data_IF_846397922866
#
_entry.id   IF_846397922866
#
_cell.length_a   1.000
_cell.length_b   1.000
_cell.length_c   1.000
_cell.angle_alpha   90.00
_cell.angle_beta   90.00
_cell.angle_gamma   90.00
#
_symmetry.space_group_name_H-M   'P 1'
#
loop_
_entity.id
_entity.type
_entity.pdbx_description
1 polymer ?
#
# COMPACT_ATOMS: atom_id res chain seq x y z
N UNK A 1 -47.51 -26.08 -53.81
CA UNK A 1 -46.76 -26.43 -52.48
C UNK A 1 -45.08 -26.70 -52.50
N UNK A 2 -44.40 -26.79 -53.36
CA UNK A 2 -42.73 -26.22 -53.28
C UNK A 2 -42.51 -25.48 -53.02
N UNK A 3 -43.08 -23.88 -53.34
CA UNK A 3 -42.75 -22.70 -53.03
C UNK A 3 -43.04 -22.70 -51.58
N UNK A 4 -44.05 -23.00 -51.22
CA UNK A 4 -45.01 -22.64 -49.60
C UNK A 4 -43.43 -23.52 -48.61
N UNK A 5 -43.39 -24.57 -49.38
CA UNK A 5 -42.52 -25.38 -48.13
C UNK A 5 -40.88 -24.50 -48.29
N UNK A 6 -40.26 -24.03 -49.20
CA UNK A 6 -39.06 -23.46 -49.13
C UNK A 6 -39.46 -22.15 -48.66
N UNK A 7 -40.08 -21.40 -48.63
CA UNK A 7 -40.59 -20.31 -47.47
C UNK A 7 -40.73 -20.25 -46.10
N UNK A 8 -40.86 -21.66 -45.41
CA UNK A 8 -41.00 -21.83 -44.43
C UNK A 8 -39.96 -22.34 -43.62
N UNK A 9 -38.73 -23.27 -45.23
CA UNK A 9 -37.88 -23.93 -44.69
C UNK A 9 -36.51 -22.96 -44.15
N UNK A 10 -36.84 -21.18 -45.24
CA UNK A 10 -36.02 -20.05 -44.83
C UNK A 10 -36.18 -19.74 -43.41
N UNK A 11 -37.70 -19.43 -43.34
CA UNK A 11 -37.72 -18.69 -42.07
C UNK A 11 -37.95 -19.79 -40.82
N UNK A 12 -37.36 -20.98 -41.19
CA UNK A 12 -37.05 -21.67 -39.56
C UNK A 12 -35.85 -21.76 -39.45
N UNK A 13 -34.77 -21.32 -40.45
CA UNK A 13 -33.36 -21.28 -40.87
C UNK A 13 -33.11 -19.63 -40.00
N UNK A 14 -33.44 -19.02 -40.25
CA UNK A 14 -33.95 -17.18 -39.69
C UNK A 14 -33.65 -17.06 -38.62
N UNK A 15 -35.39 -17.66 -37.74
CA UNK A 15 -35.05 -17.69 -36.32
C UNK A 15 -34.14 -17.88 -35.28
N UNK A 16 -33.14 -19.10 -35.64
CA UNK A 16 -32.29 -19.10 -34.59
C UNK A 16 -30.94 -18.05 -34.80
N UNK A 17 -31.03 -17.63 -36.35
CA UNK A 17 -29.99 -16.36 -36.58
C UNK A 17 -30.69 -15.20 -35.84
N UNK A 18 -32.06 -14.81 -35.21
CA UNK A 18 -32.50 -13.53 -35.39
C UNK A 18 -32.26 -13.96 -33.63
N UNK A 19 -32.58 -15.09 -33.27
CA UNK A 19 -32.24 -15.11 -31.93
C UNK A 19 -30.82 -15.44 -30.97
N UNK A 20 -29.91 -15.89 -31.98
CA UNK A 20 -28.70 -15.48 -31.74
C UNK A 20 -28.18 -14.25 -31.68
N UNK A 21 -28.56 -13.42 -32.16
CA UNK A 21 -28.37 -11.55 -32.15
C UNK A 21 -28.22 -10.96 -30.83
N UNK A 22 -29.09 -11.39 -29.99
CA UNK A 22 -29.11 -10.96 -28.58
C UNK A 22 -28.34 -11.53 -27.66
N UNK A 23 -27.10 -11.56 -28.04
CA UNK A 23 -25.95 -11.87 -26.75
C UNK A 23 -26.43 -10.58 -26.41
N UNK A 24 -27.07 -10.07 -24.98
CA UNK A 24 -26.40 -8.88 -24.22
C UNK A 24 -25.07 -8.62 -23.70
N UNK A 25 -24.91 -7.65 -24.28
CA UNK A 25 -23.51 -6.96 -23.82
C UNK A 25 -23.95 -7.30 -22.58
N UNK A 26 -23.13 -8.03 -21.24
CA UNK A 26 -23.03 -7.78 -20.27
C UNK A 26 -22.76 -6.71 -19.67
N UNK A 27 -22.74 -5.77 -19.76
CA UNK A 27 -21.76 -4.26 -19.44
C UNK A 27 -21.00 -4.47 -18.90
N UNK A 28 -20.06 -4.76 -18.80
CA UNK A 28 -18.55 -4.81 -17.68
C UNK A 28 -19.16 -3.38 -16.39
N UNK A 29 -18.55 -4.20 -15.59
CA UNK A 29 -18.59 -3.50 -14.27
C UNK A 29 -17.81 -2.18 -14.36
N UNK A 30 -17.54 -1.05 -14.13
CA UNK A 30 -16.35 -0.31 -14.03
C UNK A 30 -16.01 0.15 -12.88
N UNK A 31 -14.85 0.34 -12.26
CA UNK A 31 -13.96 0.54 -11.40
C UNK A 31 -13.58 2.71 -11.18
N UNK A 32 -14.15 3.01 -10.08
CA UNK A 32 -14.15 4.39 -10.10
C UNK A 32 -13.02 4.41 -8.70
N UNK A 33 -11.85 5.61 -8.50
CA UNK A 33 -11.25 5.79 -7.37
C UNK A 33 -11.38 7.08 -6.65
N UNK A 34 -11.23 7.43 -5.58
CA UNK A 34 -11.09 8.40 -4.41
C UNK A 34 -9.60 7.80 -3.75
N UNK A 35 -8.84 9.15 -3.88
CA UNK A 35 -7.79 9.31 -3.28
C UNK A 35 -7.78 10.51 -2.69
N UNK A 36 -7.59 9.94 -1.40
CA UNK A 36 -7.70 11.11 0.04
C UNK A 36 -6.72 11.24 0.58
N UNK A 37 -5.68 12.65 0.69
CA UNK A 37 -4.61 12.65 1.48
C UNK A 37 -4.39 13.71 2.72
N UNK A 38 -4.32 13.74 4.05
CA UNK A 38 -4.13 14.90 4.67
C UNK A 38 -3.30 14.59 5.42
N UNK A 39 -2.50 16.32 5.08
CA UNK A 39 -1.17 16.49 5.80
C UNK A 39 -1.47 17.51 6.64
N UNK A 40 -1.99 18.71 6.79
CA UNK A 40 -2.20 19.61 7.56
C UNK A 40 -3.45 19.58 8.56
N UNK A 41 -2.81 19.51 9.71
CA UNK A 41 -3.57 18.85 11.04
C UNK A 41 -3.67 20.30 12.19
N UNK A 42 -5.00 20.61 12.50
CA UNK A 42 -5.34 21.30 13.88
C UNK A 42 -4.82 20.97 14.91
N UNK A 43 -5.06 19.78 15.34
CA UNK A 43 -4.41 18.99 16.63
C UNK A 43 -3.54 18.78 16.77
N UNK A 44 -2.94 18.25 15.47
CA UNK A 44 -1.28 17.12 15.61
C UNK A 44 -0.21 17.94 14.41
N UNK A 45 1.09 17.32 14.67
CA UNK A 45 2.13 17.96 13.90
C UNK A 45 1.73 17.73 12.31
N UNK A 46 1.63 18.24 11.60
CA UNK A 46 1.47 18.04 10.43
C UNK A 46 2.65 16.58 9.83
N UNK A 47 2.34 16.13 8.51
CA UNK A 47 2.99 14.71 7.42
C UNK A 47 3.61 15.36 6.30
N UNK A 48 3.15 16.87 5.95
CA UNK A 48 3.48 17.01 4.68
C UNK A 48 4.59 17.05 3.86
N UNK A 49 5.23 17.19 2.85
CA UNK A 49 4.02 16.29 2.39
C UNK A 49 3.97 14.77 1.63
N UNK A 50 4.23 13.90 2.80
CA UNK A 50 3.76 12.78 2.65
C UNK A 50 2.56 12.12 2.56
N UNK A 51 1.40 12.03 3.00
CA UNK A 51 -0.12 11.96 2.56
C UNK A 51 -0.24 12.43 1.11
N UNK A 52 0.28 13.64 0.58
CA UNK A 52 0.20 13.95 -1.18
C UNK A 52 1.28 13.18 -1.85
N UNK A 53 2.36 12.48 -1.41
CA UNK A 53 2.97 11.77 -2.22
C UNK A 53 2.41 10.81 -2.41
N UNK A 54 1.35 9.92 -1.07
CA UNK A 54 0.89 8.96 -1.18
C UNK A 54 -0.38 9.09 -1.93
N UNK A 55 -0.92 9.61 -2.50
CA UNK A 55 -2.06 10.31 -3.21
C UNK A 55 -1.17 10.30 -4.73
N UNK A 56 -0.19 10.85 -5.10
CA UNK A 56 0.76 11.01 -6.25
C UNK A 56 0.92 9.47 -6.66
N UNK A 57 1.80 8.79 -5.61
CA UNK A 57 2.18 7.21 -5.69
C UNK A 57 1.15 6.51 -6.34
N UNK A 58 -0.37 6.29 -5.45
CA UNK A 58 -1.43 5.79 -5.81
C UNK A 58 -1.90 5.92 -6.95
N UNK A 59 -1.79 7.28 -7.42
CA UNK A 59 -2.81 7.74 -8.58
C UNK A 59 -2.03 7.08 -9.89
N UNK A 60 -0.33 6.69 -9.63
CA UNK A 60 0.42 6.53 -10.65
C UNK A 60 -0.11 4.78 -10.65
N UNK A 61 -0.10 4.56 -9.19
CA UNK A 61 -0.23 3.00 -9.20
C UNK A 61 -1.64 2.28 -10.34
N UNK A 62 -2.74 3.10 -9.80
CA UNK A 62 -4.06 3.11 -10.32
C UNK A 62 -4.03 3.09 -11.72
N UNK A 63 -2.99 3.97 -12.32
CA UNK A 63 -3.20 4.92 -13.93
C UNK A 63 -2.54 3.29 -14.45
N UNK A 64 -1.41 2.56 -13.79
CA UNK A 64 -0.25 1.69 -14.69
C UNK A 64 -0.64 0.24 -14.40
N UNK A 65 -1.95 -0.23 -13.21
CA UNK A 65 -2.54 -1.21 -12.98
C UNK A 65 -3.74 -1.76 -12.64
N UNK A 66 -4.57 -0.49 -13.38
CA UNK A 66 -5.92 -0.96 -13.01
C UNK A 66 -6.60 -0.02 -14.79
N UNK A 67 -6.34 -1.07 -15.63
CA UNK A 67 -6.75 -0.03 -16.96
C UNK A 67 -7.97 0.19 -16.96
N UNK A 68 -8.82 -0.47 -16.30
CA UNK A 68 -10.39 -0.42 -16.65
C UNK A 68 -10.86 0.70 -15.56
N UNK A 69 -9.70 1.51 -14.87
CA UNK A 69 -10.37 2.38 -13.99
C UNK A 69 -11.28 3.76 -14.39
N UNK A 70 -12.22 3.94 -14.55
CA UNK A 70 -13.46 4.91 -15.55
C UNK A 70 -12.98 6.65 -15.17
N UNK A 71 -12.78 6.75 -13.65
CA UNK A 71 -12.18 7.55 -12.86
C UNK A 71 -11.09 7.57 -12.05
N UNK A 72 -10.46 8.53 -11.71
CA UNK A 72 -9.91 8.94 -10.50
C UNK A 72 -9.88 9.94 -9.67
N UNK A 73 -10.41 10.13 -8.87
CA UNK A 73 -10.68 11.49 -8.08
C UNK A 73 -9.72 11.97 -7.18
N UNK A 74 -8.87 12.85 -7.03
CA UNK A 74 -8.01 13.32 -6.11
C UNK A 74 -8.52 14.58 -4.85
N UNK A 75 -8.40 14.54 -3.47
CA UNK A 75 -8.47 15.25 -2.36
C UNK A 75 -6.86 15.34 -1.86
N UNK A 76 -6.61 16.11 -1.34
CA UNK A 76 -5.23 16.77 -0.73
C UNK A 76 -5.27 17.99 0.04
N UNK A 77 -5.23 17.17 1.41
CA UNK A 77 -5.92 18.81 2.49
C UNK A 77 -6.96 19.01 2.77
N UNK A 78 -8.26 17.77 2.53
CA UNK A 78 -9.27 17.74 2.63
C UNK A 78 -10.30 16.99 2.32
N UNK A 79 -11.45 16.79 2.70
CA UNK A 79 -12.43 17.47 3.77
C UNK A 79 -12.11 17.41 5.17
N UNK A 80 -11.70 18.40 5.48
CA UNK A 80 -12.12 18.92 6.64
C UNK A 80 -13.16 18.22 7.62
N UNK A 81 -14.53 18.00 7.15
CA UNK A 81 -15.02 17.25 8.32
C UNK A 81 -15.72 15.96 7.79
N UNK A 82 -16.81 15.38 8.33
CA UNK A 82 -17.38 14.17 7.61
C UNK A 82 -18.71 14.37 6.79
N UNK A 83 -18.90 15.29 7.12
CA UNK A 83 -19.80 15.89 5.87
C UNK A 83 -19.64 15.76 4.40
N UNK A 84 -18.21 16.84 4.56
CA UNK A 84 -17.41 17.02 3.58
C UNK A 84 -16.79 15.70 2.86
N UNK A 85 -16.48 14.57 3.60
CA UNK A 85 -15.94 13.40 3.56
C UNK A 85 -17.31 12.67 2.42
N UNK A 86 -18.44 12.80 3.26
CA UNK A 86 -19.46 12.34 2.81
C UNK A 86 -20.08 12.15 1.83
N UNK A 87 -20.14 13.80 1.16
CA UNK A 87 -20.05 14.49 0.34
C UNK A 87 -19.54 14.07 -1.41
N UNK A 88 -17.97 14.32 -0.62
CA UNK A 88 -16.87 13.81 -1.50
C UNK A 88 -17.06 11.95 -2.02
N UNK A 89 -17.17 11.84 -1.33
CA UNK A 89 -17.94 9.83 -1.67
C UNK A 89 -19.24 10.14 -3.00
N UNK A 90 -20.12 10.51 -1.95
CA UNK A 90 -21.46 10.71 -3.08
C UNK A 90 -20.94 11.41 -4.74
N UNK A 91 -20.16 12.26 -4.72
CA UNK A 91 -20.31 12.92 -5.85
C UNK A 91 -19.33 11.96 -6.52
N UNK A 92 -17.90 11.13 -6.35
CA UNK A 92 -17.43 10.70 -6.97
C UNK A 92 -18.04 9.07 -7.25
N UNK A 93 -18.73 8.35 -6.83
CA UNK A 93 -19.81 7.22 -6.99
C UNK A 93 -20.69 7.81 -7.22
N UNK A 94 -21.58 8.79 -8.07
CA UNK A 94 -22.55 9.17 -8.38
C UNK A 94 -22.90 8.14 -9.66
N UNK A 95 -23.95 7.65 -9.32
CA UNK A 95 -24.63 6.72 -10.82
C UNK A 95 -23.47 5.43 -11.01
N UNK A 96 -22.97 4.78 -10.04
CA UNK A 96 -22.14 3.44 -9.57
C UNK A 96 -23.30 2.70 -9.73
N UNK A 97 -23.41 1.65 -10.12
CA UNK A 97 -24.52 0.30 -9.68
C UNK A 97 -23.90 -0.95 -9.60
N UNK A 98 -24.25 -1.54 -8.79
CA UNK A 98 -24.13 -3.12 -7.96
C UNK A 98 -22.87 -3.89 -8.94
N UNK A 99 -22.78 -4.03 -9.96
CA UNK A 99 -21.43 -4.32 -11.02
C UNK A 99 -20.24 -3.66 -10.93
N UNK A 100 -20.40 -2.23 -9.93
CA UNK A 100 -19.25 -1.68 -10.39
C UNK A 100 -17.95 -1.57 -9.61
N UNK A 101 -17.34 -1.02 -9.53
CA UNK A 101 -16.16 -1.23 -8.05
C UNK A 101 -15.62 0.11 -7.55
N UNK A 102 -15.90 0.85 -6.86
CA UNK A 102 -15.56 1.51 -5.71
C UNK A 102 -14.09 1.92 -4.87
N UNK A 103 -12.78 2.31 -5.31
CA UNK A 103 -11.52 1.91 -4.67
C UNK A 103 -11.42 3.26 -4.11
N UNK A 104 -11.01 3.34 -2.61
CA UNK A 104 -11.05 4.40 -1.77
C UNK A 104 -9.82 4.06 -1.14
N UNK A 105 -9.06 5.23 -1.64
CA UNK A 105 -7.39 5.12 -0.39
C UNK A 105 -7.78 6.58 0.35
N UNK A 106 -7.28 6.33 1.67
CA UNK A 106 -7.26 7.34 2.79
C UNK A 106 -5.91 7.19 3.02
N UNK A 107 -5.02 8.37 3.08
CA UNK A 107 -3.63 8.39 3.95
C UNK A 107 -3.45 9.79 4.77
N UNK A 108 -3.64 9.79 6.07
CA UNK A 108 -4.34 10.19 7.11
C UNK A 108 -3.30 9.97 8.61
N UNK A 109 -3.67 10.67 9.51
CA UNK A 109 -3.31 10.31 10.95
C UNK A 109 -4.87 9.57 11.34
N UNK A 110 -4.32 8.84 11.92
CA UNK A 110 -5.23 7.61 12.92
C UNK A 110 -4.83 8.36 14.29
N UNK A 111 -6.32 7.91 15.36
CA UNK A 111 -5.94 8.03 16.39
C UNK A 111 -7.02 7.09 17.22
N UNK A 112 -5.95 6.96 18.32
CA UNK A 112 -6.67 5.36 19.33
C UNK A 112 -6.95 6.13 20.61
N UNK A 113 -8.29 6.56 20.90
CA UNK A 113 -8.82 7.29 21.82
C UNK A 113 -9.70 6.25 23.35
N UNK A 114 -9.73 6.44 24.32
CA UNK A 114 -10.09 6.33 25.16
C UNK A 114 -11.50 6.93 25.48
N UNK A 115 -12.97 6.16 25.15
CA UNK A 115 -13.84 6.53 24.84
C UNK A 115 -14.88 5.51 25.52
N UNK A 116 -15.90 6.12 26.71
CA UNK A 116 -16.45 5.37 27.35
C UNK A 116 -16.33 3.92 28.36
N UNK A 117 -14.78 4.13 28.02
CA UNK A 117 -13.57 2.81 28.77
C UNK A 117 -13.39 2.05 27.88
N UNK A 118 -13.72 2.53 26.63
CA UNK A 118 -13.65 1.50 25.61
C UNK A 118 -12.43 1.87 24.35
N UNK A 119 -11.38 1.42 23.57
CA UNK A 119 -10.77 2.15 23.21
C UNK A 119 -11.06 2.08 21.38
N UNK A 120 -11.19 3.24 21.52
CA UNK A 120 -11.80 3.62 19.54
C UNK A 120 -10.61 4.19 18.70
N UNK A 121 -10.57 3.63 17.91
CA UNK A 121 -9.68 4.28 16.65
C UNK A 121 -11.23 5.21 15.60
N UNK A 122 -10.41 6.41 15.28
CA UNK A 122 -10.51 7.10 14.53
C UNK A 122 -9.64 7.91 13.35
N UNK A 123 -10.10 7.79 12.39
CA UNK A 123 -8.94 8.41 11.33
C UNK A 123 -9.38 10.18 11.18
N UNK A 124 -8.31 11.31 11.77
CA UNK A 124 -8.55 12.45 10.79
C UNK A 124 -8.68 12.91 9.96
N UNK A 125 -9.75 13.61 9.53
CA UNK A 125 -9.94 14.52 8.27
C UNK A 125 -9.51 15.85 8.61
N UNK A 126 -8.97 16.14 7.89
CA UNK A 126 -8.60 18.03 7.60
C UNK A 126 -7.99 18.62 7.04
N UNK A 127 -8.52 19.77 6.54
CA UNK A 127 -7.80 20.59 5.70
C UNK A 127 -6.47 21.32 5.83
N UNK A 128 -6.46 21.66 7.51
CA UNK A 128 -5.39 22.58 8.40
C UNK A 128 -6.17 24.04 8.96
N UNK A 129 -7.84 23.74 8.34
CA UNK A 129 -8.78 25.06 9.51
C UNK A 129 -9.67 24.05 10.27
N UNK A 130 -10.45 23.22 9.42
CA UNK A 130 -11.25 22.22 9.81
C UNK A 130 -10.77 20.94 10.41
N UNK A 131 -11.28 20.42 11.28
CA UNK A 131 -10.61 18.73 11.66
C UNK A 131 -12.12 18.18 12.52
N UNK A 132 -12.14 17.26 11.49
CA UNK A 132 -13.27 15.90 12.50
C UNK A 132 -12.60 14.49 12.45
N UNK A 133 -13.08 13.76 13.27
CA UNK A 133 -12.99 12.72 13.42
C UNK A 133 -13.77 11.44 12.71
N UNK A 134 -13.17 10.71 12.01
CA UNK A 134 -14.14 9.60 10.94
C UNK A 134 -14.11 8.14 11.77
N UNK A 135 -14.98 7.93 12.72
CA UNK A 135 -14.85 6.77 13.20
C UNK A 135 -15.09 5.52 12.67
N UNK A 136 -14.75 4.45 12.27
CA UNK A 136 -14.73 3.20 11.71
C UNK A 136 -16.58 2.80 11.60
N UNK A 137 -17.48 3.17 11.84
CA UNK A 137 -18.82 2.97 12.16
C UNK A 137 -19.47 3.57 11.00
N UNK A 138 -19.17 5.31 11.15
CA UNK A 138 -19.52 6.28 10.37
C UNK A 138 -19.01 6.37 9.22
N UNK A 139 -17.68 5.75 8.82
CA UNK A 139 -16.79 5.07 7.62
C UNK A 139 -17.90 3.92 6.88
N UNK A 140 -18.06 3.15 7.48
CA UNK A 140 -18.91 1.73 6.78
C UNK A 140 -20.33 2.37 6.72
N UNK A 141 -20.78 3.21 7.47
CA UNK A 141 -22.27 3.62 6.97
C UNK A 141 -22.36 4.62 5.58
N UNK A 142 -21.22 5.56 5.09
CA UNK A 142 -21.39 6.37 4.22
C UNK A 142 -20.47 5.34 2.92
N UNK A 143 -19.81 4.14 3.07
CA UNK A 143 -19.22 3.05 2.03
C UNK A 143 -20.79 2.58 1.54
N UNK A 144 -21.44 1.85 2.72
CA UNK A 144 -22.48 0.90 2.09
C UNK A 144 -23.97 1.85 1.23
N UNK A 145 -23.64 2.98 1.41
CA UNK A 145 -24.48 4.16 0.15
C UNK A 145 -23.96 3.70 -1.44
N UNK A 146 -22.72 3.19 -1.12
CA UNK A 146 -21.97 3.17 -2.63
C UNK A 146 -22.60 1.78 -3.32
N UNK A 147 -23.20 1.78 -4.19
CA UNK A 147 -23.21 -0.05 -4.96
C UNK A 147 -22.25 -0.45 -5.25
N UNK A 148 -22.54 -1.55 -5.39
CA UNK A 148 -21.59 -2.73 -5.63
C UNK A 148 -19.93 -3.04 -4.59
N UNK A 149 -18.83 -3.47 -5.60
CA UNK A 149 -17.75 -3.80 -4.67
C UNK A 149 -17.06 -2.79 -4.03
N UNK A 150 -16.56 -2.92 -3.10
CA UNK A 150 -15.78 -1.75 -2.36
C UNK A 150 -14.02 -2.55 -2.02
N UNK A 151 -13.54 -1.16 -2.16
CA UNK A 151 -12.12 -1.55 -2.37
C UNK A 151 -11.37 -0.77 -1.15
N UNK A 152 -11.60 -0.50 0.30
CA UNK A 152 -10.94 0.28 0.70
C UNK A 152 -9.20 -0.24 0.85
N UNK A 153 -8.47 1.19 0.99
CA UNK A 153 -7.25 1.03 1.21
C UNK A 153 -6.63 1.95 2.63
N UNK A 154 -6.04 2.15 3.96
CA UNK A 154 -5.94 2.50 4.56
C UNK A 154 -4.48 2.90 4.83
N UNK A 155 -3.65 3.86 4.30
CA UNK A 155 -2.29 4.62 5.64
C UNK A 155 -2.27 4.90 6.18
N UNK A 156 -2.72 4.68 7.59
CA UNK A 156 -2.96 5.46 8.61
C UNK A 156 -2.67 4.40 10.02
N UNK A 157 -2.69 5.01 11.02
CA UNK A 157 -2.31 4.23 12.18
C UNK A 157 -3.30 4.28 13.62
N UNK A 158 -3.79 3.41 14.03
CA UNK A 158 -3.32 1.85 14.22
C UNK A 158 -4.72 1.68 13.30
N UNK A 159 -4.37 1.47 11.70
CA UNK A 159 -5.31 0.99 10.70
C UNK A 159 -6.40 -0.23 11.28
N UNK A 160 -5.66 -1.35 11.79
CA UNK A 160 -6.07 -2.27 11.89
C UNK A 160 -7.19 -2.60 12.47
N UNK A 161 -7.39 -1.03 13.53
CA UNK A 161 -8.64 -1.56 14.47
C UNK A 161 -9.40 -1.37 13.87
N UNK A 162 -9.55 -0.80 12.48
CA UNK A 162 -11.21 -0.75 11.24
C UNK A 162 -11.53 -2.61 11.04
N UNK A 163 -10.64 -3.65 11.40
CA UNK A 163 -11.04 -4.83 11.15
C UNK A 163 -10.59 -5.52 12.23
N UNK A 164 -10.40 -4.70 13.07
CA UNK A 164 -10.23 -5.65 14.74
C UNK A 164 -9.01 -6.65 14.45
N UNK A 165 -8.23 -6.56 13.80
CA UNK A 165 -6.58 -6.78 13.39
C UNK A 165 -5.54 -6.75 13.95
N UNK A 166 -4.28 -7.60 14.53
CA UNK A 166 -3.10 -6.92 14.80
C UNK A 166 -3.18 -6.59 16.71
N UNK A 167 -4.59 -7.01 17.06
CA UNK A 167 -4.31 -7.03 18.53
C UNK A 167 -5.47 -6.20 19.09
N UNK A 168 -5.57 -6.44 20.58
CA UNK A 168 -6.74 -5.64 21.41
C UNK A 168 -8.13 -6.05 20.97
N UNK A 169 -9.25 -6.08 21.73
CA UNK A 169 -10.41 -6.59 21.38
C UNK A 169 -10.98 -4.70 20.43
N UNK A 170 -11.00 -5.40 19.27
CA UNK A 170 -11.69 -5.31 17.90
C UNK A 170 -13.21 -5.74 17.75
N UNK A 171 -13.97 -4.71 16.93
CA UNK A 171 -14.85 -4.94 16.08
C UNK A 171 -14.04 -4.95 14.75
N UNK A 172 -14.34 -5.83 13.84
CA UNK A 172 -14.21 -5.66 12.37
C UNK A 172 -16.06 -5.36 11.85
N UNK A 173 -15.67 -3.60 11.46
CA UNK A 173 -16.93 -3.19 10.97
C UNK A 173 -17.31 -3.44 9.52
N UNK A 174 -16.09 -4.59 8.63
CA UNK A 174 -16.37 -5.11 7.24
C UNK A 174 -16.57 -5.82 7.02
N UNK A 175 -16.91 -6.86 8.18
CA UNK A 175 -17.85 -8.83 8.46
C UNK A 175 -18.44 -8.92 7.00
N UNK A 176 -18.95 -8.14 6.51
CA UNK A 176 -19.76 -8.28 5.16
C UNK A 176 -18.92 -8.26 4.06
N UNK A 177 -19.72 -9.40 2.76
CA UNK A 177 -18.68 -9.59 1.34
C UNK A 177 -18.79 -8.59 0.55
N UNK A 178 -19.42 -7.51 1.09
CA UNK A 178 -19.50 -6.25 0.15
C UNK A 178 -18.11 -5.31 0.18
N UNK A 179 -17.00 -5.41 1.38
CA UNK A 179 -15.96 -4.83 1.24
C UNK A 179 -14.62 -5.54 1.16
N UNK A 180 -13.73 -4.80 1.01
CA UNK A 180 -12.49 -5.42 1.07
C UNK A 180 -11.58 -4.25 1.36
N UNK A 181 -10.52 -4.98 2.74
CA UNK A 181 -10.17 -3.53 3.36
C UNK A 181 -8.57 -4.06 3.06
N UNK A 182 -7.97 -3.32 2.81
CA UNK A 182 -6.46 -3.40 3.01
C UNK A 182 -5.98 -2.46 3.83
N UNK A 183 -5.22 -2.59 5.33
CA UNK A 183 -4.47 -1.29 6.33
C UNK A 183 -3.06 -1.78 6.56
N UNK A 184 -2.42 -0.48 6.66
CA UNK A 184 -0.84 -0.55 6.85
C UNK A 184 -0.28 -0.93 8.00
N UNK A 185 -1.25 -1.15 9.17
CA UNK A 185 -0.70 -1.40 10.52
C UNK A 185 -1.75 -1.94 11.27
N UNK A 186 -1.18 -2.86 12.32
CA UNK A 186 -2.36 -3.55 13.18
C UNK A 186 -3.03 -2.93 14.11
N UNK A 187 -4.02 -3.13 15.05
CA UNK A 187 -4.90 -2.30 15.87
C UNK A 187 -3.92 -1.59 17.21
N UNK A 188 -2.72 -2.00 17.66
CA UNK A 188 -1.63 -1.31 18.19
C UNK A 188 -0.82 -1.05 17.88
N UNK A 189 -0.13 -0.82 16.40
CA UNK A 189 0.96 -0.56 16.00
C UNK A 189 1.03 0.43 15.14
N UNK A 190 1.86 1.46 14.99
CA UNK A 190 2.29 2.60 14.71
C UNK A 190 2.31 2.51 12.86
N UNK A 191 1.52 3.32 11.88
CA UNK A 191 2.11 2.99 10.18
C UNK A 191 2.91 4.21 10.17
N UNK A 192 3.95 4.40 9.20
CA UNK A 192 5.26 5.15 9.62
C UNK A 192 5.13 6.08 7.65
N UNK A 193 5.55 6.78 8.07
CA UNK A 193 6.34 7.68 6.88
C UNK A 193 7.71 7.91 6.73
N UNK A 194 8.44 8.70 5.88
CA UNK A 194 9.37 9.18 5.73
C UNK A 194 9.53 10.83 5.58
N UNK A 195 9.72 10.75 7.00
CA UNK A 195 10.22 12.42 7.03
C UNK A 195 11.32 13.26 7.18
N UNK A 196 11.69 13.67 5.42
CA UNK A 196 13.18 13.60 5.08
C UNK A 196 13.41 15.28 4.98
N UNK A 197 12.81 16.48 6.05
CA UNK A 197 13.32 17.44 6.01
C UNK A 197 14.83 17.75 6.15
N UNK A 198 15.32 16.88 6.74
CA UNK A 198 16.89 17.06 7.29
C UNK A 198 17.20 16.70 5.82
N UNK A 199 17.14 15.58 5.07
CA UNK A 199 17.90 15.66 3.80
C UNK A 199 17.45 15.71 2.55
N UNK A 200 16.59 16.78 2.45
CA UNK A 200 16.24 17.42 0.61
C UNK A 200 14.85 16.07 -0.17
N UNK A 201 14.72 15.06 0.79
CA UNK A 201 14.18 13.73 0.23
C UNK A 201 12.14 14.55 0.25
N UNK A 202 11.58 14.11 -0.47
CA UNK A 202 10.02 13.89 -0.57
C UNK A 202 9.49 13.18 0.34
N UNK A 203 9.13 13.40 1.55
CA UNK A 203 8.16 12.47 2.60
C UNK A 203 7.20 11.50 1.72
N UNK A 204 7.17 10.21 2.05
CA UNK A 204 6.56 9.18 1.98
C UNK A 204 5.86 8.43 2.99
N UNK A 205 4.75 7.59 2.56
CA UNK A 205 4.24 6.57 3.68
C UNK A 205 5.09 5.46 3.11
N UNK A 206 5.46 4.15 4.41
CA UNK A 206 6.38 3.25 4.17
C UNK A 206 5.31 2.60 3.07
N UNK A 207 3.97 2.26 4.11
CA UNK A 207 2.86 1.49 3.23
C UNK A 207 2.61 1.85 2.00
N UNK A 208 2.59 2.46 1.30
CA UNK A 208 2.22 3.36 0.05
C UNK A 208 3.65 2.86 -0.94
N UNK A 209 4.91 3.03 -0.42
CA UNK A 209 6.25 2.93 -1.09
C UNK A 209 6.08 1.68 -0.77
N UNK A 210 5.75 0.74 -0.12
CA UNK A 210 5.83 -0.77 -0.24
C UNK A 210 5.02 -1.05 -1.43
N UNK A 211 3.55 -0.59 -1.19
CA UNK A 211 3.00 -0.86 -2.97
C UNK A 211 3.34 -0.64 -3.88
N UNK A 212 4.05 0.25 -4.25
CA UNK A 212 4.89 0.67 -5.57
C UNK A 212 5.95 -0.24 -5.62
N UNK A 213 6.63 -0.73 -4.86
CA UNK A 213 7.77 -1.80 -4.68
C UNK A 213 7.48 -3.22 -5.32
N UNK A 214 6.14 -3.42 -4.72
CA UNK A 214 5.85 -4.71 -5.32
C UNK A 214 5.05 -4.81 -6.21
N UNK A 215 3.99 -3.91 -6.68
CA UNK A 215 3.63 -4.15 -8.13
C UNK A 215 4.47 -3.64 -9.13
N UNK A 216 5.43 -3.07 -8.92
CA UNK A 216 6.64 -2.95 -9.92
C UNK A 216 7.83 -3.55 -9.63
N UNK A 217 7.68 -4.84 -8.93
CA UNK A 217 9.05 -6.02 -8.85
C UNK A 217 9.03 -6.33 -10.38
N UNK A 218 10.52 -6.30 -10.93
CA UNK A 218 10.86 -6.74 -11.95
C UNK A 218 10.43 -8.61 -12.62
N UNK A 219 10.74 -8.83 -11.39
CA UNK A 219 10.28 -10.48 -10.78
C UNK A 219 8.82 -10.52 -10.93
N UNK A 220 7.74 -11.09 -11.67
CA UNK A 220 6.57 -10.81 -11.42
C UNK A 220 5.99 -12.11 -10.35
N UNK A 221 6.84 -13.35 -10.23
CA UNK A 221 6.95 -14.18 -9.62
C UNK A 221 6.43 -13.78 -7.98
N UNK A 222 7.28 -13.17 -7.74
CA UNK A 222 7.24 -12.08 -5.98
C UNK A 222 5.90 -11.58 -5.90
N UNK A 223 5.10 -11.21 -7.10
CA UNK A 223 3.92 -10.62 -6.72
C UNK A 223 2.52 -11.70 -7.35
N UNK A 224 2.68 -12.48 -8.04
CA UNK A 224 1.35 -12.98 -8.96
C UNK A 224 2.24 -14.48 -9.07
N UNK A 225 2.34 -15.12 -8.24
CA UNK A 225 2.91 -16.39 -7.89
C UNK A 225 2.41 -17.86 -8.88
N UNK A 226 0.92 -17.31 -8.82
CA UNK A 226 0.06 -18.29 -9.62
C UNK A 226 0.02 -18.25 -11.19
N UNK A 227 0.38 -17.11 -11.57
CA UNK A 227 0.90 -16.38 -13.04
C UNK A 227 -0.51 -16.21 -13.82
N UNK A 228 -1.28 -15.66 -13.37
CA UNK A 228 -2.90 -15.25 -13.42
C UNK A 228 -2.36 -13.76 -14.06
N UNK A 229 -1.40 -13.33 -13.76
CA UNK A 229 -1.37 -11.79 -14.58
C UNK A 229 -2.55 -10.88 -14.06
N UNK A 230 -3.15 -11.17 -12.95
CA UNK A 230 -3.31 -10.09 -11.48
C UNK A 230 -2.54 -10.52 -10.28
N UNK A 231 -3.18 -9.49 -9.75
CA UNK A 231 -2.53 -9.43 -8.20
C UNK A 231 -3.80 -9.23 -7.41
N UNK A 232 -4.09 -10.26 -6.52
CA UNK A 232 -5.00 -10.41 -5.13
C UNK A 232 -5.26 -9.72 -4.39
N UNK A 233 -6.21 -9.58 -3.20
CA UNK A 233 -5.67 -9.15 -1.92
C UNK A 233 -4.64 -9.99 -1.41
N UNK A 234 -4.91 -11.12 -1.42
CA UNK A 234 -4.13 -11.94 -0.75
C UNK A 234 -2.37 -12.45 -0.92
N UNK A 235 -2.21 -12.24 -2.39
CA UNK A 235 -0.60 -11.83 -2.93
C UNK A 235 -0.06 -10.75 -2.61
N UNK A 236 -1.06 -9.90 -3.04
CA UNK A 236 -0.59 -8.48 -2.42
C UNK A 236 -0.12 -8.05 -0.41
N UNK A 237 -1.08 -8.69 0.07
CA UNK A 237 -0.57 -8.39 1.74
C UNK A 237 0.17 -9.40 2.28
N UNK A 238 0.28 -10.60 1.58
CA UNK A 238 1.73 -11.40 1.29
C UNK A 238 3.13 -10.87 1.01
N UNK A 239 2.78 -10.30 0.07
CA UNK A 239 4.33 -9.74 -0.73
C UNK A 239 4.53 -8.54 0.45
N UNK A 240 3.44 -7.39 0.74
CA UNK A 240 3.73 -6.26 1.89
C UNK A 240 4.13 -6.91 3.28
N UNK A 241 3.89 -8.06 3.39
CA UNK A 241 4.18 -8.44 4.66
C UNK A 241 5.77 -8.85 4.99
N UNK A 242 6.37 -8.90 3.52
CA UNK A 242 7.44 -9.40 3.26
C UNK A 242 8.60 -8.44 3.00
N UNK A 243 8.38 -6.85 2.70
CA UNK A 243 8.66 -5.89 2.50
C UNK A 243 8.58 -4.90 3.00
N UNK A 244 7.64 -4.50 3.63
CA UNK A 244 7.23 -3.07 4.61
C UNK A 244 7.83 -3.19 5.50
N UNK A 245 7.66 -4.23 6.96
CA UNK A 245 8.68 -4.21 7.91
C UNK A 245 8.39 -3.37 9.03
N UNK A 246 8.07 -2.04 8.63
CA UNK A 246 7.32 -0.98 9.19
C UNK A 246 6.71 -1.61 10.71
N UNK A 247 5.81 -1.78 10.20
CA UNK A 247 4.45 -2.92 10.52
C UNK A 247 3.72 -3.62 10.01
N UNK A 248 2.81 -4.40 10.62
CA UNK A 248 2.06 -5.46 10.01
C UNK A 248 1.00 -5.55 9.15
N UNK A 249 0.96 -5.63 7.96
CA UNK A 249 -0.03 -5.58 6.72
C UNK A 249 -1.09 -6.49 7.25
N UNK A 250 -2.52 -5.71 7.50
CA UNK A 250 -3.42 -6.78 7.34
C UNK A 250 -4.47 -6.62 6.31
N UNK A 251 -5.32 -7.68 6.21
CA UNK A 251 -6.59 -7.55 4.81
C UNK A 251 -7.43 -8.28 5.60
N UNK A 252 -8.81 -7.65 4.93
CA UNK A 252 -10.01 -8.45 5.06
C UNK A 252 -10.98 -8.91 3.62
N UNK A 253 -11.35 -9.34 3.47
CA UNK A 253 -11.36 -10.57 4.05
C UNK A 253 -10.10 -11.14 3.76
N UNK A 254 -9.61 -12.38 4.66
CA UNK A 254 -8.13 -12.62 4.84
C UNK A 254 -8.41 -14.27 3.49
N UNK A 255 -7.05 -14.14 2.78
CA UNK A 255 -7.09 -15.10 2.12
C UNK A 255 -8.20 -14.70 0.96
N UNK A 256 -8.39 -13.80 0.56
CA UNK A 256 -9.40 -13.22 -0.73
C UNK A 256 -8.11 -13.33 -1.85
N UNK A 257 -8.86 -14.32 -3.20
CA UNK A 257 -8.43 -14.22 -4.07
C UNK A 257 -8.69 -13.30 -5.25
N UNK A 258 -9.34 -12.12 -4.53
CA UNK A 258 -10.27 -11.26 -5.60
C UNK A 258 -9.20 -10.73 -6.44
N UNK A 259 -9.12 -10.48 -7.50
CA UNK A 259 -8.42 -9.35 -8.30
C UNK A 259 -8.37 -8.38 -7.87
N UNK A 260 -7.38 -7.79 -7.83
CA UNK A 260 -7.17 -5.84 -7.51
C UNK A 260 -6.17 -5.27 -8.52
N UNK A 261 -5.72 -5.66 -8.61
CA UNK A 261 -4.48 -5.12 -10.02
C UNK A 261 -4.70 -6.02 -11.01
N UNK A 262 -3.96 -5.92 -12.59
CA UNK A 262 -3.97 -6.09 -13.67
C UNK A 262 -2.24 -5.88 -13.61
N UNK A 263 -1.17 -7.08 -14.04
CA UNK A 263 -0.07 -7.27 -14.53
C UNK A 263 0.31 -7.02 -15.92
N UNK A 264 -0.23 -5.84 -16.59
CA UNK A 264 0.39 -5.88 -17.80
C UNK A 264 1.65 -6.35 -18.59
N UNK A 265 1.93 -6.62 -19.62
CA UNK A 265 3.21 -7.69 -19.96
C UNK A 265 4.12 -6.73 -20.16
N UNK A 266 3.99 -5.44 -20.43
CA UNK A 266 5.00 -4.49 -20.55
C UNK A 266 4.64 -3.33 -19.56
N UNK A 267 4.42 -3.86 -18.63
CA UNK A 267 4.26 -2.77 -17.60
C UNK A 267 5.62 -2.27 -17.22
N UNK A 268 5.79 -1.07 -16.43
CA UNK A 268 7.02 -0.45 -15.89
C UNK A 268 7.53 -1.19 -14.87
N UNK A 269 8.71 -1.64 -15.18
CA UNK A 269 9.18 -2.27 -13.70
C UNK A 269 9.93 -1.50 -12.86
N UNK A 270 9.89 -1.13 -11.66
CA UNK A 270 10.23 -0.11 -10.99
C UNK A 270 11.46 -0.90 -9.88
N UNK A 271 11.40 -1.66 -9.73
CA UNK A 271 12.52 -2.63 -9.10
C UNK A 271 13.58 -2.61 -9.59
N UNK A 272 14.68 -1.86 -9.41
CA UNK A 272 15.82 -1.75 -9.87
C UNK A 272 16.47 -2.55 -8.99
N UNK A 273 16.70 -3.74 -7.94
CA UNK A 273 16.95 -4.16 -7.56
C UNK A 273 16.49 -5.60 -7.95
N UNK A 274 16.90 -6.87 -8.28
CA UNK A 274 16.35 -8.06 -8.45
C UNK A 274 17.03 -9.13 -7.47
N UNK A 275 15.71 -9.78 -7.47
CA UNK A 275 16.69 -11.16 -6.01
C UNK A 275 17.14 -10.54 -5.23
N UNK A 276 16.93 -9.79 -4.25
CA UNK A 276 17.19 -8.77 -3.26
C UNK A 276 17.03 -9.95 -2.07
N UNK A 277 18.14 -10.41 -1.08
CA UNK A 277 18.17 -11.72 -0.26
C UNK A 277 19.27 -11.20 0.95
N UNK A 278 19.08 -11.06 2.21
CA UNK A 278 19.56 -11.12 2.89
C UNK A 278 20.52 -12.13 3.74
N UNK A 279 21.65 -12.32 3.74
CA UNK A 279 22.25 -13.49 4.65
C UNK A 279 22.11 -13.47 5.89
N UNK A 280 22.66 -14.19 6.82
CA UNK A 280 23.17 -14.00 8.21
C UNK A 280 24.06 -13.19 8.86
N UNK A 281 22.96 -12.42 9.47
CA UNK A 281 24.21 -11.71 10.71
C UNK A 281 25.14 -12.39 11.32
N UNK A 282 26.21 -11.35 10.96
CA UNK A 282 27.29 -12.26 11.61
C UNK A 282 28.07 -10.76 13.00
N UNK A 283 28.42 -11.63 13.83
CA UNK A 283 29.31 -10.47 14.99
C UNK A 283 30.53 -10.88 14.79
N UNK A 284 31.45 -9.53 14.70
CA UNK A 284 32.73 -9.39 14.64
C UNK A 284 32.95 -8.02 15.72
N UNK A 285 33.31 -8.34 16.75
CA UNK A 285 33.42 -7.37 17.73
C UNK A 285 32.46 -6.60 17.87
N UNK A 286 32.65 -5.29 17.57
CA UNK A 286 32.16 -4.28 17.79
C UNK A 286 31.19 -3.85 16.46
N UNK A 287 31.16 -5.06 15.52
CA UNK A 287 30.61 -4.71 14.17
C UNK A 287 29.53 -5.99 13.90
N UNK A 288 28.37 -5.67 13.09
CA UNK A 288 28.01 -6.53 12.79
C UNK A 288 28.13 -6.34 11.14
N UNK A 289 28.39 -7.49 10.71
CA UNK A 289 28.21 -7.94 9.23
C UNK A 289 26.64 -8.27 8.78
N UNK A 290 26.45 -7.94 7.97
CA UNK A 290 24.87 -8.53 6.96
C UNK A 290 25.80 -8.50 5.84
N UNK A 291 25.28 -10.24 4.99
CA UNK A 291 25.56 -10.24 3.57
C UNK A 291 24.31 -9.79 2.84
N UNK A 292 24.32 -8.92 1.69
CA UNK A 292 23.38 -9.00 0.61
C UNK A 292 23.15 -9.45 -0.61
N UNK A 293 22.45 -9.90 -0.94
CA UNK A 293 22.69 -10.72 -2.09
C UNK A 293 21.52 -10.09 -3.57
N UNK A 294 21.79 -9.64 -4.72
CA UNK A 294 21.21 -8.81 -5.29
C UNK A 294 21.52 -9.14 -6.73
N UNK A 295 20.76 -8.44 -7.81
CA UNK A 295 21.13 -7.68 -9.14
C UNK A 295 20.75 -6.54 -9.39
N UNK A 296 21.71 -5.49 -9.89
CA UNK A 296 21.61 -4.80 -10.45
C UNK A 296 21.81 -4.60 -11.93
N UNK A 297 20.47 -3.99 -13.04
CA UNK A 297 20.70 -3.71 -14.05
C UNK A 297 21.22 -2.77 -14.86
N UNK A 298 21.18 -1.89 -13.71
CA UNK A 298 21.70 -0.35 -13.92
C UNK A 298 22.01 0.41 -12.84
N UNK A 299 22.82 1.65 -12.62
CA UNK A 299 23.31 1.71 -11.21
C UNK A 299 21.73 2.39 -10.20
N UNK A 300 22.03 1.51 -9.06
CA UNK A 300 20.66 2.04 -7.88
C UNK A 300 21.15 2.57 -6.72
N UNK A 301 20.71 4.05 -6.65
CA UNK A 301 21.11 4.66 -5.48
C UNK A 301 20.38 3.55 -4.40
N UNK A 302 20.58 3.82 -3.11
CA UNK A 302 20.10 2.99 -2.48
C UNK A 302 20.34 3.67 -0.74
N UNK A 303 19.44 3.66 0.45
CA UNK A 303 19.63 4.00 1.62
C UNK A 303 20.16 2.79 2.33
N UNK A 304 20.34 2.26 3.25
CA UNK A 304 20.12 1.34 4.34
C UNK A 304 19.68 2.11 5.54
N UNK A 305 18.44 1.95 6.23
CA UNK A 305 18.45 2.39 7.26
C UNK A 305 18.44 0.95 8.47
N UNK A 306 18.66 1.38 9.48
CA UNK A 306 18.63 0.27 10.46
C UNK A 306 17.91 0.98 11.37
N UNK A 307 16.47 0.45 12.40
CA UNK A 307 15.65 1.39 13.25
C UNK A 307 16.13 -0.04 14.50
N UNK A 308 16.24 0.52 15.59
CA UNK A 308 16.49 -0.53 16.70
C UNK A 308 15.29 -0.36 17.00
N UNK A 309 15.50 -1.83 18.08
CA UNK A 309 14.45 -2.30 19.19
C UNK A 309 14.47 -2.08 20.53
N UNK A 310 13.21 -0.78 20.90
CA UNK A 310 13.38 -0.69 22.21
C UNK A 310 12.02 -1.17 23.29
N UNK A 311 12.03 -1.82 23.88
CA UNK A 311 10.90 -2.27 24.78
C UNK A 311 10.24 -2.93 23.38
N UNK A 312 10.60 -4.39 22.92
CA UNK A 312 9.82 -4.83 21.83
C UNK A 312 9.43 -4.09 20.56
N UNK A 313 9.25 -2.54 20.39
CA UNK A 313 9.02 -1.62 19.60
C UNK A 313 10.28 -0.92 18.34
N UNK A 314 9.97 -0.79 17.43
CA UNK A 314 10.67 -0.04 16.79
C UNK A 314 11.02 1.34 17.02
N UNK A 315 12.04 1.70 16.92
CA UNK A 315 12.31 2.80 17.50
C UNK A 315 13.05 3.89 16.25
N UNK A 316 11.75 4.02 15.64
CA UNK A 316 12.23 5.12 14.24
C UNK A 316 12.64 6.74 14.64
N UNK A 317 12.44 6.84 15.73
CA UNK A 317 13.62 8.31 16.16
C UNK A 317 14.65 8.33 16.33
N UNK A 318 15.27 7.16 16.69
CA UNK A 318 16.58 6.81 16.58
C UNK A 318 17.27 5.71 15.52
N UNK A 319 16.71 5.87 14.29
CA UNK A 319 16.88 5.15 12.62
C UNK A 319 18.05 5.38 12.79
N UNK A 320 19.48 4.78 12.14
CA UNK A 320 20.58 5.12 11.84
C UNK A 320 20.67 4.57 10.41
N UNK A 321 20.92 5.97 9.86
CA UNK A 321 20.92 5.86 8.25
C UNK A 321 22.00 5.84 7.70
N UNK A 322 22.38 4.65 6.72
CA UNK A 322 23.77 4.79 5.60
C UNK A 322 23.43 4.65 4.32
N UNK A 323 25.15 5.33 3.53
CA UNK A 323 25.66 6.17 4.00
C UNK A 323 25.51 6.81 5.16
N UNK A 324 26.47 7.35 5.98
CA UNK A 324 26.03 8.51 7.01
C UNK A 324 26.99 9.82 6.42
N UNK A 325 25.84 11.09 6.17
CA UNK A 325 25.92 11.92 5.53
C UNK A 325 27.36 12.59 6.34
N UNK A 326 27.40 12.76 7.76
CA UNK A 326 27.83 13.89 8.23
C UNK A 326 29.52 13.45 8.11
N UNK A 327 29.68 12.03 7.94
CA UNK A 327 31.05 11.15 7.71
C UNK A 327 31.39 11.09 6.63
N UNK A 328 30.58 10.83 5.30
CA UNK A 328 31.35 10.36 3.61
C UNK A 328 30.25 11.99 2.75
N UNK A 329 29.92 12.41 3.21
CA UNK A 329 29.22 13.69 2.69
C UNK A 329 28.42 12.80 1.34
N UNK A 330 27.97 11.78 1.37
CA UNK A 330 27.14 10.68 0.12
C UNK A 330 25.97 10.55 1.08
N UNK A 331 24.96 11.04 0.71
CA UNK A 331 23.76 10.68 1.68
C UNK A 331 23.17 8.75 1.21
N UNK A 332 24.03 8.03 0.39
CA UNK A 332 23.12 7.02 -0.30
C UNK A 332 24.75 6.35 -0.98
N UNK A 333 24.40 4.76 -0.66
CA UNK A 333 24.98 4.29 -1.47
C UNK A 333 24.92 3.70 -3.13
N UNK A 334 25.89 3.64 -3.90
CA UNK A 334 25.41 2.88 -5.02
C UNK A 334 25.67 2.01 -5.33
N UNK A 335 24.93 0.82 -5.97
CA UNK A 335 24.69 -0.45 -6.16
C UNK A 335 25.34 -0.68 -7.72
N UNK A 336 26.34 -1.02 -8.20
CA UNK A 336 26.44 -0.94 -9.49
C UNK A 336 25.86 -2.06 -10.37
N UNK A 337 25.83 -2.01 -11.49
CA UNK A 337 25.61 -3.00 -12.70
C UNK A 337 26.45 -3.95 -12.30
N UNK A 338 26.22 -5.70 -12.37
CA UNK A 338 26.89 -6.68 -11.63
C UNK A 338 27.45 -6.90 -10.68
N UNK A 339 27.29 -6.12 -10.15
CA UNK A 339 27.48 -6.25 -8.25
C UNK A 339 26.45 -7.14 -8.39
N UNK A 340 26.80 -8.33 -7.54
CA UNK A 340 25.95 -9.45 -7.07
C UNK A 340 25.86 -9.61 -4.91
N UNK A 341 26.64 -9.13 -4.67
CA UNK A 341 26.92 -9.69 -3.08
C UNK A 341 27.31 -8.27 -2.93
N UNK A 342 26.93 -7.83 -1.75
CA UNK A 342 27.75 -6.61 -0.85
C UNK A 342 27.83 -7.17 1.19
N UNK A 343 28.94 -6.66 1.62
CA UNK A 343 28.32 -6.88 3.01
C UNK A 343 28.31 -5.36 3.69
N UNK A 344 27.39 -5.54 4.30
CA UNK A 344 26.94 -3.88 5.26
C UNK A 344 27.31 -4.15 6.43
N UNK A 345 28.57 -3.45 7.04
CA UNK A 345 28.50 -3.24 8.49
C UNK A 345 28.01 -1.95 9.23
N UNK A 346 27.28 -2.47 10.25
CA UNK A 346 26.83 -1.98 11.25
C UNK A 346 27.39 -2.05 12.61
N UNK A 347 27.27 -0.83 13.53
CA UNK A 347 27.87 -1.22 14.58
C UNK A 347 27.06 -1.65 15.34
N UNK A 348 27.25 -2.30 16.55
CA UNK A 348 26.81 -3.39 17.49
C UNK A 348 25.47 -2.03 18.30
N UNK A 349 26.17 -0.84 18.37
CA UNK A 349 25.62 0.37 19.41
C UNK A 349 23.97 0.72 18.38
N UNK A 350 23.86 0.24 17.20
CA UNK A 350 22.88 0.79 16.44
C UNK A 350 21.83 -0.75 16.32
N UNK A 351 22.00 -1.36 17.03
CA UNK A 351 21.17 -2.52 17.29
C UNK A 351 20.32 -2.16 18.50
N UNK A 352 19.17 -2.38 18.44
CA UNK A 352 18.19 -2.08 20.26
C UNK A 352 18.80 -2.89 21.47
N UNK A 353 18.54 -2.49 22.14
CA UNK A 353 18.89 -2.63 23.91
C UNK A 353 18.26 -4.17 24.16
N UNK A 354 17.40 -4.64 23.26
CA UNK A 354 16.94 -6.17 23.46
C UNK A 354 17.19 -7.30 21.98
N UNK A 355 18.52 -6.32 21.70
CA UNK A 355 19.28 -7.25 20.63
C UNK A 355 18.88 -7.29 19.35
N UNK A 356 17.86 -6.06 18.79
CA UNK A 356 16.93 -6.38 17.76
C UNK A 356 17.27 -4.81 16.76
N UNK A 357 17.45 -5.21 15.43
CA UNK A 357 16.75 -4.03 14.57
C UNK A 357 16.28 -4.31 14.16
N UNK A 358 15.42 -3.50 13.23
CA UNK A 358 14.77 -3.27 11.72
C UNK A 358 15.57 -2.75 10.90
N UNK A 359 16.41 -3.71 10.03
CA UNK A 359 17.22 -3.40 8.43
C UNK A 359 16.21 -3.18 7.44
N UNK A 360 16.52 -2.22 6.67
CA UNK A 360 15.41 -1.57 5.29
C UNK A 360 16.77 -1.42 4.33
N UNK A 361 16.57 -2.08 2.81
CA UNK A 361 16.69 -1.12 1.98
C UNK A 361 15.84 -0.46 1.29
N UNK A 362 16.41 0.78 0.76
CA UNK A 362 15.35 1.68 0.17
C UNK A 362 16.09 1.63 -0.98
N UNK A 363 15.50 1.87 -2.17
CA UNK A 363 16.41 2.70 -3.31
C UNK A 363 15.66 4.12 -3.55
N UNK A 364 16.38 4.85 -4.35
CA UNK A 364 16.12 6.13 -4.51
C UNK A 364 15.65 6.46 -5.77
N UNK A 365 14.64 6.98 -6.28
CA UNK A 365 14.33 6.69 -8.00
C UNK A 365 14.07 8.55 -8.38
N UNK A 366 14.62 8.42 -9.68
CA UNK A 366 14.50 9.79 -10.05
C UNK A 366 15.28 11.22 -9.92
N UNK A 367 15.37 12.34 -10.31
CA UNK A 367 15.99 13.22 -10.12
C UNK A 367 15.66 13.84 -8.46
N UNK A 368 14.26 13.57 -7.99
CA UNK A 368 13.66 14.17 -6.52
C UNK A 368 13.75 13.21 -5.60
N UNK A 369 14.62 11.92 -6.04
CA UNK A 369 15.23 11.00 -5.18
C UNK A 369 13.95 10.22 -4.27
N UNK A 370 12.92 10.15 -5.16
CA UNK A 370 12.06 9.57 -4.09
C UNK A 370 12.13 8.09 -3.37
N UNK A 371 12.00 8.03 -2.02
CA UNK A 371 12.35 6.68 -1.48
C UNK A 371 11.13 5.42 -2.16
N UNK A 372 11.68 4.26 -2.51
CA UNK A 372 11.00 3.30 -2.11
C UNK A 372 11.28 1.83 -1.73
N UNK A 373 10.96 1.27 -0.82
CA UNK A 373 11.33 0.56 0.22
C UNK A 373 11.42 -0.57 -1.04
N UNK A 374 12.49 -1.52 -0.94
CA UNK A 374 12.91 -2.77 -1.76
C UNK A 374 12.91 -3.95 -0.30
N UNK A 375 13.17 -4.23 0.56
CA UNK A 375 13.75 -5.36 1.40
C UNK A 375 13.99 -4.66 2.74
N UNK A 376 13.27 -5.38 4.06
CA UNK A 376 13.37 -5.50 5.32
C UNK A 376 14.02 -6.66 5.88
N UNK A 377 14.25 -6.71 6.34
CA UNK A 377 14.94 -7.87 7.83
C UNK A 377 14.86 -7.59 8.67
N UNK A 378 14.52 -8.72 10.14
CA UNK A 378 15.16 -8.40 11.22
C UNK A 378 16.10 -8.76 11.50
N UNK A 379 17.54 -8.18 12.19
CA UNK A 379 18.88 -8.73 12.58
C UNK A 379 18.50 -8.61 14.34
N UNK A 380 18.04 -10.51 14.69
CA UNK A 380 18.72 -10.42 15.91
C UNK A 380 20.12 -10.63 16.42
N UNK A 381 20.36 -10.38 17.18
CA UNK A 381 21.72 -10.52 18.05
C UNK A 381 21.45 -10.95 19.35
N UNK A 382 21.67 -12.32 19.41
CA UNK A 382 21.27 -13.06 20.68
C UNK A 382 22.33 -12.44 21.71
N UNK A 383 22.16 -11.73 22.72
CA UNK A 383 22.82 -12.12 23.71
C UNK A 383 23.53 -13.11 24.57
N UNK A 384 24.89 -13.17 23.73
CA UNK A 384 25.64 -14.73 24.83
C UNK A 384 25.81 -14.07 26.26
#
# INVERSE_FOLDING_TARGET
>A
MKKVLLCLLVCLLLIPLLLAGSRSVTEEGVTRCLLVGCDRFVSMPGTEPASANNVDTMEALLTDFLPDCAAIRRQVNGPGTVDGFERLVDDTFAGAKDRDTALIYLSTHGLLAEEAGEQRMSLLLSDGEEEERLGPETLKTILDRVPGQKILILDACPSGAVIGCGGGEGTNWFEDDTCRVLVSSGALEDSWFWNMETDGYTGTGYFTSAMDSALRASDPEQIDPNGSGYVSLEELTVRLRKIHGASTVYCWPENDGTPLFCLPADRKTGSRLQGLVFGAAERDGDTVILPIHFRAGEPVRVMYQLVPSRNGKWDFAHAVRLPDREKTGLIRGLLSPGEKDRKIRLSVKSIGEDGKALMQIISLRGDDLTPAAEAGTVISMNAE
#
